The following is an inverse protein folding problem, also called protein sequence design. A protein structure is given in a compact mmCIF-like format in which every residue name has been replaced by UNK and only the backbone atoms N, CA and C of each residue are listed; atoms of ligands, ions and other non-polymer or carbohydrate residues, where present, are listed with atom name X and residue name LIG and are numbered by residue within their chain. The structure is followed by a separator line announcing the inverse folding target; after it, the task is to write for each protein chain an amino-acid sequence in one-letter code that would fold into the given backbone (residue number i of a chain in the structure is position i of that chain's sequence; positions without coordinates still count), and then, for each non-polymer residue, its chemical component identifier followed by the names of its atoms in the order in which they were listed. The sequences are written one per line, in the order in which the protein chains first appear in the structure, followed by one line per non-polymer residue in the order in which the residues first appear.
data_IF_480290480989
#
_entry.id   IF_480290480989
#
_cell.length_a   1.000
_cell.length_b   1.000
_cell.length_c   1.000
_cell.angle_alpha   90.00
_cell.angle_beta   90.00
_cell.angle_gamma   90.00
#
_symmetry.space_group_name_H-M   'P 1'
#
loop_
_entity.id
_entity.type
_entity.pdbx_description
1 polymer ?
#
# COMPACT_ATOMS: atom_id res chain seq x y z
N UNK A 1 -14.89 15.17 -34.82
CA UNK A 1 -14.90 14.00 -33.82
C UNK A 1 -13.41 13.27 -33.80
N UNK A 2 -12.45 13.56 -32.80
CA UNK A 2 -11.01 13.34 -32.62
C UNK A 2 -10.96 11.98 -32.79
N UNK A 3 -9.76 11.42 -33.41
CA UNK A 3 -9.68 9.89 -33.13
C UNK A 3 -8.56 9.27 -32.53
N UNK A 4 -9.23 8.53 -31.18
CA UNK A 4 -8.35 8.23 -30.17
C UNK A 4 -8.11 6.93 -29.90
N UNK A 5 -8.20 6.79 -31.10
CA UNK A 5 -8.00 5.14 -31.51
C UNK A 5 -6.29 4.87 -31.56
N UNK A 6 -5.43 5.60 -32.00
CA UNK A 6 -4.12 5.25 -32.52
C UNK A 6 -3.30 5.24 -31.13
N UNK A 7 -3.55 5.97 -30.19
CA UNK A 7 -1.85 5.79 -29.04
C UNK A 7 -2.53 4.63 -27.91
N UNK A 8 -3.52 3.67 -28.14
CA UNK A 8 -3.61 3.12 -26.92
C UNK A 8 -3.69 1.62 -27.65
N UNK A 9 -3.63 1.53 -29.41
CA UNK A 9 -3.51 0.38 -29.78
C UNK A 9 -2.06 -0.77 -29.49
N UNK A 10 -0.92 -0.19 -29.24
CA UNK A 10 0.16 -0.83 -28.97
C UNK A 10 -0.25 -1.52 -27.39
N UNK A 11 -0.76 -0.63 -26.67
CA UNK A 11 -1.01 -1.25 -25.48
C UNK A 11 -1.89 -2.17 -25.41
N UNK A 12 -3.46 -2.05 -25.95
CA UNK A 12 -3.92 -3.26 -26.04
C UNK A 12 -3.77 -4.62 -26.57
N UNK A 13 -2.69 -4.58 -27.67
CA UNK A 13 -2.03 -5.60 -28.40
C UNK A 13 -0.92 -6.63 -27.04
N UNK A 14 -0.21 -5.47 -26.65
CA UNK A 14 0.95 -6.15 -25.55
C UNK A 14 -0.53 -6.87 -24.26
N UNK A 15 -1.89 -6.42 -23.80
CA UNK A 15 -2.38 -6.82 -22.32
C UNK A 15 -3.18 -8.02 -23.22
N UNK A 16 -3.35 -8.13 -24.54
CA UNK A 16 -4.49 -9.34 -25.48
C UNK A 16 -3.32 -10.09 -25.58
N UNK A 17 -2.13 -10.13 -25.49
CA UNK A 17 -0.91 -10.75 -25.67
C UNK A 17 -0.64 -11.88 -24.22
N UNK A 18 -0.59 -10.80 -23.34
CA UNK A 18 -0.63 -11.04 -21.75
C UNK A 18 -1.27 -12.31 -21.34
N UNK A 19 -2.85 -11.54 -21.87
CA UNK A 19 -3.83 -12.25 -21.91
C UNK A 19 -4.15 -13.71 -22.49
N UNK A 20 -3.61 -13.65 -23.51
CA UNK A 20 -3.43 -15.28 -24.11
C UNK A 20 -2.20 -16.03 -23.58
N UNK A 21 -1.68 -15.29 -23.28
CA UNK A 21 -0.15 -16.41 -22.83
C UNK A 21 -0.94 -16.88 -20.92
N UNK A 22 -2.04 -16.01 -20.35
CA UNK A 22 -2.19 -16.64 -19.28
C UNK A 22 -3.39 -17.61 -19.52
N UNK A 23 -4.19 -17.51 -20.35
CA UNK A 23 -5.18 -18.20 -20.86
C UNK A 23 -6.67 -18.02 -19.52
N UNK A 24 -6.23 -16.91 -19.52
CA UNK A 24 -7.71 -15.77 -18.82
C UNK A 24 -7.74 -14.44 -19.03
N UNK A 25 -9.15 -14.48 -19.45
CA UNK A 25 -9.75 -12.86 -19.80
C UNK A 25 -9.18 -11.92 -18.79
N UNK A 26 -9.17 -10.81 -19.47
CA UNK A 26 -8.19 -9.36 -19.37
C UNK A 26 -9.10 -8.99 -17.94
N UNK A 27 -10.54 -8.83 -18.11
CA UNK A 27 -11.21 -8.09 -16.74
C UNK A 27 -10.62 -8.80 -15.31
N UNK A 28 -10.69 -10.25 -15.40
CA UNK A 28 -10.55 -11.00 -14.48
C UNK A 28 -9.04 -10.94 -13.85
N UNK A 29 -8.00 -10.66 -14.97
CA UNK A 29 -6.40 -10.30 -14.42
C UNK A 29 -6.27 -8.59 -13.89
N UNK A 30 -7.07 -8.01 -14.30
CA UNK A 30 -6.89 -6.40 -14.00
C UNK A 30 -7.99 -6.62 -12.57
N UNK A 31 -8.91 -7.78 -12.06
CA UNK A 31 -9.12 -7.32 -11.10
C UNK A 31 -8.04 -8.01 -10.09
N UNK A 32 -7.72 -9.17 -10.51
CA UNK A 32 -6.50 -10.16 -9.76
C UNK A 32 -5.56 -9.29 -9.11
N UNK A 33 -4.87 -8.57 -10.41
CA UNK A 33 -3.64 -7.36 -9.88
C UNK A 33 -3.97 -6.14 -8.90
N UNK A 34 -5.49 -5.68 -8.99
CA UNK A 34 -5.87 -4.74 -7.85
C UNK A 34 -6.16 -5.72 -6.66
N UNK A 35 -6.36 -6.79 -6.56
CA UNK A 35 -6.51 -7.15 -4.97
C UNK A 35 -5.42 -7.64 -4.52
N UNK A 36 -4.34 -7.70 -5.49
CA UNK A 36 -3.04 -8.28 -5.11
C UNK A 36 -1.96 -7.19 -5.01
N UNK A 37 -2.28 -5.97 -5.39
CA UNK A 37 -1.89 -4.68 -5.08
C UNK A 37 -2.44 -4.60 -4.04
N UNK A 38 -3.60 -4.51 -3.63
CA UNK A 38 -4.04 -3.70 -1.96
C UNK A 38 -3.78 -4.83 -1.02
N UNK A 39 -3.35 -5.78 -1.33
CA UNK A 39 -2.61 -6.96 -0.32
C UNK A 39 -1.21 -6.46 -0.24
N UNK A 40 -0.70 -6.59 -1.06
CA UNK A 40 1.09 -6.11 -0.77
C UNK A 40 0.95 -4.84 -0.81
N UNK A 41 0.22 -4.27 -0.70
CA UNK A 41 0.27 -2.95 0.16
C UNK A 41 -0.21 -3.10 2.08
N UNK A 42 -1.31 -3.93 1.77
CA UNK A 42 -1.74 -3.91 3.39
C UNK A 42 -1.00 -4.56 4.57
N UNK A 43 -0.49 -5.87 4.25
CA UNK A 43 0.33 -6.83 4.66
C UNK A 43 1.73 -6.42 4.99
N UNK A 44 2.50 -5.67 4.06
CA UNK A 44 3.94 -5.22 4.64
C UNK A 44 4.03 -4.04 5.60
N UNK A 45 2.18 -3.22 5.24
CA UNK A 45 2.23 -2.06 6.51
C UNK A 45 1.72 -2.61 7.34
N UNK A 46 1.43 -3.39 7.93
CA UNK A 46 0.99 -3.91 9.25
C UNK A 46 2.12 -5.09 9.90
N UNK A 47 2.84 -5.88 8.80
CA UNK A 47 4.01 -6.77 9.38
C UNK A 47 5.06 -5.41 9.83
N UNK A 48 5.56 -4.78 8.98
CA UNK A 48 6.50 -3.77 9.16
C UNK A 48 6.50 -2.69 10.50
N UNK A 49 5.22 -2.67 10.69
CA UNK A 49 4.45 -1.78 11.66
C UNK A 49 5.02 -2.81 13.09
N UNK A 50 4.36 -3.68 12.93
CA UNK A 50 4.57 -4.55 14.39
C UNK A 50 5.74 -5.39 14.68
N UNK A 51 7.38 -5.29 13.32
CA UNK A 51 8.34 -5.69 13.60
C UNK A 51 9.14 -4.28 14.26
N UNK A 52 9.11 -3.48 13.64
CA UNK A 52 9.38 -2.06 14.07
C UNK A 52 8.94 -1.79 15.68
N UNK A 53 8.02 -1.80 16.11
CA UNK A 53 7.41 -1.88 17.16
C UNK A 53 7.75 -2.57 18.13
N UNK A 54 7.86 -3.94 17.57
CA UNK A 54 8.53 -5.12 18.80
C UNK A 54 10.34 -4.41 18.82
N UNK A 55 11.19 -4.39 17.37
CA UNK A 55 12.36 -3.66 18.14
C UNK A 55 12.45 -2.50 18.44
N UNK A 56 11.63 -1.56 18.61
CA UNK A 56 11.80 -0.02 18.97
C UNK A 56 13.00 0.64 18.06
N UNK A 57 12.71 -0.05 16.59
CA UNK A 57 13.38 0.68 15.66
C UNK A 57 12.85 2.27 15.26
N UNK A 58 11.32 2.35 14.73
CA UNK A 58 10.91 2.98 14.55
C UNK A 58 11.26 4.28 14.36
N UNK A 59 11.33 4.55 16.06
CA UNK A 59 11.94 6.25 16.84
C UNK A 59 13.34 6.41 16.37
N UNK A 60 14.26 5.11 16.39
CA UNK A 60 15.49 5.67 16.07
C UNK A 60 15.71 5.71 14.67
N UNK A 61 15.47 5.60 13.72
CA UNK A 61 15.33 5.31 12.42
C UNK A 61 14.74 7.06 11.77
N UNK A 62 13.92 6.94 12.00
CA UNK A 62 12.92 8.59 11.98
C UNK A 62 13.59 9.49 12.42
N UNK A 63 14.21 9.61 13.67
CA UNK A 63 15.11 10.75 14.28
C UNK A 63 16.36 10.87 13.81
N UNK A 64 16.72 9.63 13.39
CA UNK A 64 18.08 10.04 12.39
C UNK A 64 17.96 10.19 11.00
N UNK A 65 16.86 10.01 10.50
CA UNK A 65 16.83 10.94 8.73
C UNK A 65 16.62 12.45 9.04
N UNK A 66 15.81 12.81 10.54
CA UNK A 66 15.31 13.82 10.39
C UNK A 66 16.86 14.65 10.87
N UNK A 67 18.33 14.15 11.62
CA UNK A 67 18.78 15.20 12.34
C UNK A 67 20.19 14.74 11.35
N UNK A 68 19.55 13.89 9.95
CA UNK A 68 20.92 13.98 8.99
C UNK A 68 20.79 15.25 8.25
N UNK A 69 20.89 16.39 8.75
CA UNK A 69 20.18 17.85 8.58
C UNK A 69 21.86 18.53 7.73
N UNK A 70 22.98 18.06 8.18
CA UNK A 70 24.32 18.83 8.48
C UNK A 70 25.59 17.91 8.17
N UNK A 71 26.01 17.92 6.84
CA UNK A 71 26.95 17.23 6.65
C UNK A 71 26.93 16.69 5.33
N UNK A 72 27.62 17.61 4.40
CA UNK A 72 28.55 17.21 3.33
C UNK A 72 28.38 15.16 2.33
N UNK A 73 27.34 15.13 1.88
CA UNK A 73 26.95 14.10 0.91
C UNK A 73 26.84 14.45 -0.41
N UNK A 74 27.10 13.76 -1.43
CA UNK A 74 27.29 13.55 -2.34
C UNK A 74 25.93 13.19 -3.52
N UNK A 75 25.23 13.95 -4.44
CA UNK A 75 24.69 14.81 -5.34
C UNK A 75 23.75 13.69 -4.71
N UNK A 76 23.30 12.65 -5.54
CA UNK A 76 22.86 11.41 -5.36
C UNK A 76 22.21 11.03 -4.04
N UNK A 77 22.85 11.14 -3.50
CA UNK A 77 22.39 11.00 -2.26
C UNK A 77 21.61 11.58 -1.55
N UNK A 78 21.82 13.63 -2.05
CA UNK A 78 20.73 14.45 -1.41
C UNK A 78 19.30 14.38 -2.44
N UNK A 79 19.24 13.43 -3.27
CA UNK A 79 17.86 13.39 -3.65
C UNK A 79 16.99 12.84 -2.69
N UNK A 80 17.59 11.65 -2.82
CA UNK A 80 17.17 10.10 -1.58
C UNK A 80 17.04 10.78 -0.37
N UNK A 81 17.51 11.45 0.54
CA UNK A 81 17.58 11.98 1.39
C UNK A 81 16.39 13.34 1.42
N UNK A 82 16.12 14.00 0.76
CA UNK A 82 15.17 14.74 0.21
C UNK A 82 13.95 13.93 0.29
N UNK A 83 13.55 12.94 -0.50
CA UNK A 83 12.80 12.29 -0.91
C UNK A 83 12.22 11.49 0.40
N UNK A 84 13.08 10.61 1.34
CA UNK A 84 12.69 9.74 2.77
C UNK A 84 12.52 10.81 3.57
N UNK A 85 12.87 12.66 3.59
CA UNK A 85 12.25 13.56 4.25
C UNK A 85 10.49 13.36 3.83
N UNK A 86 10.45 13.70 2.89
CA UNK A 86 9.04 14.48 2.32
C UNK A 86 7.99 13.07 2.79
N UNK A 87 8.57 11.43 2.70
CA UNK A 87 7.98 10.46 2.80
C UNK A 87 7.98 10.55 4.52
N UNK A 88 9.03 11.09 5.24
CA UNK A 88 8.86 10.93 6.84
C UNK A 88 7.34 12.20 7.29
N UNK A 89 7.45 13.52 6.28
CA UNK A 89 6.43 13.98 7.08
C UNK A 89 5.50 13.68 6.52
N UNK A 90 5.04 13.28 4.96
CA UNK A 90 3.57 12.92 4.76
C UNK A 90 3.42 11.62 5.56
N UNK A 91 4.32 10.65 6.26
CA UNK A 91 3.71 9.42 7.10
C UNK A 91 3.44 10.09 8.40
N UNK A 92 3.92 11.27 8.48
CA UNK A 92 3.23 11.62 9.83
C UNK A 92 2.16 12.33 9.89
N UNK A 93 2.05 13.24 8.78
CA UNK A 93 0.60 13.37 8.37
C UNK A 93 -0.83 12.69 7.97
N UNK A 94 -0.28 11.73 7.77
CA UNK A 94 -0.79 10.09 7.70
C UNK A 94 -1.09 9.52 8.91
N UNK A 95 0.05 9.10 9.88
CA UNK A 95 -0.22 8.65 10.80
C UNK A 95 -1.34 9.32 11.98
N UNK A 96 -1.06 10.74 11.99
CA UNK A 96 -2.07 11.51 12.97
C UNK A 96 -3.65 11.75 12.18
N UNK A 97 -3.61 11.65 10.97
CA UNK A 97 -5.18 11.47 10.61
C UNK A 97 -5.24 9.93 10.65
N UNK A 98 -4.87 9.26 10.55
CA UNK A 98 -5.37 7.62 11.11
C UNK A 98 -5.77 7.47 12.23
N UNK A 99 -4.84 8.03 12.92
CA UNK A 99 -4.74 8.05 14.59
C UNK A 99 -5.83 8.11 15.43
N UNK A 100 -6.32 9.73 14.88
CA UNK A 100 -7.24 10.68 14.92
C UNK A 100 -8.50 9.86 14.85
N UNK A 101 -8.94 8.99 13.42
CA UNK A 101 -9.70 8.99 13.23
C UNK A 101 -10.18 7.52 13.60
N UNK A 102 -9.32 6.66 13.89
CA UNK A 102 -9.61 5.14 14.65
C UNK A 102 -9.01 5.36 16.28
N UNK A 103 -8.38 5.77 16.79
CA UNK A 103 -8.24 5.83 17.81
C UNK A 103 -6.62 4.74 18.07
N UNK A 104 -6.05 4.90 16.77
CA UNK A 104 -4.98 3.94 16.81
C UNK A 104 -3.48 4.35 17.43
N UNK A 105 -2.68 3.75 17.43
CA UNK A 105 -1.66 4.25 17.38
C UNK A 105 -1.32 5.45 18.57
N UNK A 106 -1.79 5.16 19.80
CA UNK A 106 -1.84 5.89 21.19
C UNK A 106 -2.49 6.84 21.04
N UNK A 107 -3.02 7.46 19.88
CA UNK A 107 -4.63 8.67 19.97
C UNK A 107 -5.77 7.76 20.45
N UNK A 108 -6.36 8.70 21.59
CA UNK A 108 -7.97 8.43 21.99
C UNK A 108 -8.73 8.95 20.94
N UNK A 109 -10.13 8.03 20.44
CA UNK A 109 -10.97 8.77 19.56
C UNK A 109 -11.88 10.15 19.93
N UNK A 110 -11.19 11.31 19.09
CA UNK A 110 -11.69 12.33 19.52
C UNK A 110 -11.38 13.48 20.96
N UNK A 111 -10.29 12.92 20.78
CA UNK A 111 -9.17 13.71 22.17
C UNK A 111 -8.75 15.46 21.48
N UNK A 112 -9.06 15.62 22.57
CA UNK A 112 -9.03 17.30 22.29
C UNK A 112 -7.30 18.00 22.05
N UNK A 113 -7.13 18.95 21.49
CA UNK A 113 -5.60 19.34 21.10
C UNK A 113 -4.59 18.96 22.74
N UNK A 114 -4.79 19.24 23.99
CA UNK A 114 -4.47 19.57 25.51
C UNK A 114 -4.10 18.12 25.14
N UNK A 115 -4.80 17.19 25.53
CA UNK A 115 -4.55 15.87 25.85
C UNK A 115 -3.62 15.08 24.63
N UNK A 116 -3.24 15.72 23.43
CA UNK A 116 -2.17 15.21 22.89
C UNK A 116 -0.85 15.43 23.18
N UNK A 117 -0.51 16.95 24.06
CA UNK A 117 0.65 17.31 24.24
C UNK A 117 0.81 16.19 25.41
N UNK A 118 0.16 15.92 26.29
CA UNK A 118 0.06 15.23 27.09
C UNK A 118 0.73 13.73 26.79
N UNK A 119 0.04 13.28 25.72
CA UNK A 119 -0.15 12.05 25.45
C UNK A 119 1.75 11.77 24.45
N UNK A 120 2.03 12.66 23.94
CA UNK A 120 2.79 12.92 23.00
C UNK A 120 4.18 13.11 24.09
N UNK A 121 4.27 13.90 25.48
CA UNK A 121 5.47 13.28 26.37
C UNK A 121 5.26 11.92 26.98
N UNK A 122 4.48 11.41 26.94
CA UNK A 122 4.65 9.65 27.28
C UNK A 122 5.74 9.35 26.42
N UNK A 123 6.15 9.35 25.55
CA UNK A 123 7.26 8.77 24.59
C UNK A 123 6.08 7.72 23.85
N UNK A 124 5.09 7.12 24.43
CA UNK A 124 4.40 5.96 23.63
C UNK A 124 3.51 6.06 22.35
N UNK A 125 3.11 7.46 22.28
CA UNK A 125 2.69 7.82 21.62
C UNK A 125 3.73 8.11 20.34
N UNK A 126 4.83 9.06 20.76
CA UNK A 126 5.82 9.35 19.45
C UNK A 126 6.64 7.96 19.09
N UNK A 127 6.93 6.29 19.69
CA UNK A 127 7.44 5.64 19.42
C UNK A 127 6.27 4.91 18.21
N UNK A 128 5.20 4.90 18.64
CA UNK A 128 3.79 4.40 17.72
C UNK A 128 3.54 4.82 16.60
N UNK A 129 3.69 6.36 16.30
CA UNK A 129 3.66 7.23 15.30
C UNK A 129 5.31 7.26 14.47
N UNK A 130 5.85 7.33 15.23
CA UNK A 130 7.53 6.48 14.73
C UNK A 130 7.28 5.42 13.69
N UNK A 131 7.03 4.35 14.35
CA UNK A 131 6.70 3.04 13.88
C UNK A 131 5.83 3.16 12.50
N UNK A 132 4.66 3.65 12.47
CA UNK A 132 3.57 3.37 11.30
C UNK A 132 4.33 4.69 10.34
N UNK A 133 5.07 5.69 10.47
CA UNK A 133 6.06 6.52 9.66
C UNK A 133 6.69 5.64 8.43
N UNK A 134 7.67 5.17 9.63
CA UNK A 134 8.55 4.50 9.18
C UNK A 134 8.04 3.10 8.14
N UNK A 135 6.73 2.38 8.88
CA UNK A 135 6.09 1.35 7.86
C UNK A 135 5.73 2.20 6.45
N UNK A 136 4.88 3.18 6.98
CA UNK A 136 4.75 3.88 5.44
C UNK A 136 5.66 4.02 4.63
N UNK A 137 6.84 4.44 4.79
CA UNK A 137 7.87 4.78 4.42
C UNK A 137 8.85 3.68 3.48
N UNK A 138 8.64 2.85 3.94
CA UNK A 138 9.22 1.23 3.52
C UNK A 138 8.02 0.92 2.44
N UNK A 139 7.13 1.18 2.83
CA UNK A 139 5.45 0.46 2.03
C UNK A 139 5.95 1.01 0.72
N UNK A 140 6.10 2.42 0.63
CA UNK A 140 6.66 3.61 -0.09
C UNK A 140 7.35 3.09 -1.01
N UNK A 141 8.71 2.77 -0.81
CA UNK A 141 9.74 2.75 -1.24
C UNK A 141 10.04 0.75 -1.59
N UNK A 142 8.91 0.49 -1.43
CA UNK A 142 8.56 -0.99 -1.80
C UNK A 142 7.60 -1.28 -3.33
N UNK A 143 6.87 0.02 -3.84
CA UNK A 143 5.93 0.82 -4.76
C UNK A 143 6.63 -0.39 -5.61
N UNK A 144 7.60 0.34 -6.97
CA UNK A 144 8.15 -0.71 -7.99
C UNK A 144 7.98 -2.07 -7.24
N UNK A 145 8.77 -2.77 -6.44
CA UNK A 145 8.57 -3.59 -6.26
C UNK A 145 7.10 -4.85 -6.29
N UNK A 146 6.28 -3.89 -5.38
CA UNK A 146 4.73 -4.22 -5.54
C UNK A 146 4.21 -4.09 -6.62
N UNK A 147 4.33 -3.29 -7.55
CA UNK A 147 3.68 -3.23 -9.46
C UNK A 147 4.16 -4.77 -9.38
N UNK A 148 5.96 -4.51 -10.05
CA UNK A 148 5.94 -6.55 -10.30
C UNK A 148 6.02 -7.16 -9.70
N UNK A 149 6.04 -7.53 -8.43
CA UNK A 149 5.13 -8.78 -8.04
C UNK A 149 3.77 -9.01 -8.18
N UNK A 150 2.77 -8.09 -8.19
CA UNK A 150 1.44 -8.01 -8.14
C UNK A 150 1.45 -8.38 -9.84
N UNK A 151 1.59 -7.82 -10.29
CA UNK A 151 1.86 -8.48 -11.94
C UNK A 151 2.64 -9.70 -12.52
N UNK A 152 3.80 -10.19 -11.79
CA UNK A 152 3.97 -11.24 -11.93
C UNK A 152 2.66 -12.86 -11.21
N UNK A 153 2.33 -12.55 -9.78
CA UNK A 153 1.21 -13.04 -9.31
C UNK A 153 -0.14 -13.34 -10.12
N UNK A 154 -0.58 -12.04 -10.95
CA UNK A 154 -1.91 -11.65 -11.32
C UNK A 154 -2.53 -13.09 -11.70
N UNK A 155 -1.64 -13.49 -13.10
CA UNK A 155 -2.23 -14.65 -13.65
C UNK A 155 -2.27 -16.43 -12.25
N UNK A 156 -0.85 -16.47 -11.52
CA UNK A 156 -1.74 -17.37 -10.76
C UNK A 156 -3.07 -17.16 -9.59
N UNK A 157 -2.83 -16.11 -9.29
CA UNK A 157 -4.22 -15.85 -8.44
C UNK A 157 -5.50 -15.74 -8.85
N UNK A 158 -5.44 -15.62 -10.34
CA UNK A 158 -6.94 -15.69 -11.06
C UNK A 158 -7.29 -17.07 -11.37
N UNK A 159 -6.33 -17.85 -11.63
CA UNK A 159 -6.79 -19.29 -11.79
C UNK A 159 -7.25 -20.00 -10.44
N UNK A 160 -6.61 -19.68 -9.60
CA UNK A 160 -6.86 -20.39 -8.28
C UNK A 160 -7.81 -19.71 -7.24
N UNK A 161 -8.05 -18.27 -7.51
CA UNK A 161 -8.69 -17.65 -6.08
C UNK A 161 -10.31 -17.33 -7.06
N UNK A 162 -10.65 -16.93 -8.33
CA UNK A 162 -11.07 -15.40 -8.97
C UNK A 162 -12.21 -16.32 -9.92
N UNK A 163 -11.48 -17.61 -10.58
CA UNK A 163 -12.14 -18.77 -11.36
C UNK A 163 -12.93 -19.59 -10.73
N UNK A 164 -12.75 -20.07 -9.51
CA UNK A 164 -13.79 -21.00 -8.67
C UNK A 164 -15.37 -19.77 -8.13
N UNK A 165 -14.51 -18.33 -7.48
CA UNK A 165 -15.32 -17.66 -6.95
C UNK A 165 -16.46 -17.17 -8.20
N UNK A 166 -16.06 -17.16 -9.58
CA UNK A 166 -17.00 -16.96 -10.74
C UNK A 166 -17.59 -18.18 -11.17
N UNK A 167 -17.34 -19.20 -11.36
CA UNK A 167 -18.20 -20.61 -11.31
C UNK A 167 -18.61 -20.78 -10.27
N UNK A 168 -18.52 -20.53 -9.01
CA UNK A 168 -19.85 -20.42 -7.65
C UNK A 168 -20.57 -19.71 -7.78
N UNK A 169 -20.31 -18.40 -8.18
CA UNK A 169 -21.23 -17.22 -8.24
C UNK A 169 -22.52 -17.26 -9.30
N UNK A 170 -21.64 -17.87 -10.80
CA UNK A 170 -22.85 -17.70 -11.40
C UNK A 170 -23.54 -19.31 -11.52
N UNK A 171 -23.28 -20.19 -10.96
CA UNK A 171 -24.14 -21.18 -10.33
C UNK A 171 -25.02 -20.82 -9.39
N UNK A 172 -24.34 -19.80 -8.23
CA UNK A 172 -25.69 -19.16 -7.87
C UNK A 172 -26.86 -18.41 -8.47
N UNK A 173 -26.60 -17.89 -9.55
CA UNK A 173 -26.89 -17.05 -10.17
C UNK A 173 -28.18 -17.33 -11.49
N UNK A 174 -27.56 -18.92 -11.56
CA UNK A 174 -28.12 -19.88 -12.50
C UNK A 174 -29.13 -20.76 -12.14
N UNK A 175 -29.65 -20.16 -10.94
CA UNK A 175 -31.09 -20.95 -10.32
C UNK A 175 -32.27 -20.15 -10.82
N UNK A 176 -32.48 -20.43 -12.00
CA UNK A 176 -33.94 -20.32 -12.88
C UNK A 176 -34.72 -20.99 -12.02
N UNK A 177 -36.11 -20.11 -11.74
CA UNK A 177 -37.45 -20.99 -10.83
C UNK A 177 -37.76 -21.92 -12.15
N UNK A 178 -38.28 -23.57 -11.83
CA UNK A 178 -38.78 -24.41 -12.30
C UNK A 178 -40.03 -23.58 -12.08
N UNK A 179 -40.90 -23.27 -13.26
CA UNK A 179 -42.25 -23.32 -13.65
C UNK A 179 -42.81 -24.81 -13.56
N UNK A 180 -43.70 -24.71 -12.75
CA UNK A 180 -44.91 -25.54 -12.77
C UNK A 180 -46.12 -24.62 -12.70
#
# INVERSE_FOLDING_TARGET
MSNSAGRFAPYRHALTAISARAGVPLPSLIFSFTILHELTAIVPTVGIFYTARSLGTGERVVNAIALNHDGSVDDQSSWANTKLRSWVDEGEQWAGRVGRRYGILGFEKGQSIDQIQISQSSGRLAGDVANAVLAYGVVKALLPVRIGLSLYLSPMFSRTVVEPIRLAGLRLLGRKPKSM
#
